data_IF_591747278741
#
_entry.id   IF_591747278741
#
_cell.length_a   1.000
_cell.length_b   1.000
_cell.length_c   1.000
_cell.angle_alpha   90.00
_cell.angle_beta   90.00
_cell.angle_gamma   90.00
#
_symmetry.space_group_name_H-M   'P 1'
#
loop_
_entity.id
_entity.type
_entity.pdbx_description
1 polymer ?
#
# COMPACT_ATOMS: atom_id res chain seq x y z
N UNK A 1 0.72 19.70 28.45
CA UNK A 1 0.93 20.53 27.06
C UNK A 1 -0.11 19.97 25.95
N UNK A 2 -1.00 20.79 25.32
CA UNK A 2 -1.96 20.28 24.25
C UNK A 2 -1.65 19.56 23.31
N UNK A 3 -0.46 20.20 22.49
CA UNK A 3 0.61 19.41 21.46
C UNK A 3 1.04 18.43 21.36
N UNK A 4 1.42 17.83 22.86
CA UNK A 4 2.26 16.43 23.51
C UNK A 4 0.70 15.09 22.99
N UNK A 5 -0.21 15.90 23.19
CA UNK A 5 -1.43 15.19 22.99
C UNK A 5 -1.87 14.72 21.11
N UNK A 6 -1.97 16.00 21.46
CA UNK A 6 -1.95 15.53 19.71
C UNK A 6 -1.09 15.15 18.53
N UNK A 7 -0.22 15.19 18.90
CA UNK A 7 1.31 14.41 18.22
C UNK A 7 1.24 12.70 18.28
N UNK A 8 0.95 12.75 19.40
CA UNK A 8 1.41 11.71 19.91
C UNK A 8 0.67 10.48 19.30
N UNK A 9 -0.92 10.75 18.81
CA UNK A 9 -1.39 9.69 17.81
C UNK A 9 -0.85 9.92 16.52
N UNK A 10 -0.55 10.95 15.76
CA UNK A 10 0.15 11.50 14.57
C UNK A 10 1.13 10.55 14.45
N UNK A 11 2.04 10.56 14.99
CA UNK A 11 3.34 9.70 15.51
C UNK A 11 3.10 7.97 15.29
N UNK A 12 1.84 7.87 15.61
CA UNK A 12 1.72 6.25 16.01
C UNK A 12 1.34 5.79 14.71
N UNK A 13 0.40 6.87 13.67
CA UNK A 13 -0.27 6.59 12.33
C UNK A 13 0.81 6.54 11.21
N UNK A 14 1.73 7.58 11.36
CA UNK A 14 3.16 7.85 10.32
C UNK A 14 4.29 6.28 10.73
N UNK A 15 4.10 5.84 11.68
CA UNK A 15 4.84 4.71 12.04
C UNK A 15 4.31 3.84 11.26
N UNK A 16 2.74 3.67 10.42
CA UNK A 16 2.60 2.70 9.88
C UNK A 16 3.00 1.88 8.80
N UNK A 17 3.39 0.66 8.93
CA UNK A 17 4.16 0.14 7.92
C UNK A 17 3.97 0.43 6.11
N UNK A 18 2.72 1.13 5.99
CA UNK A 18 2.36 1.48 4.40
C UNK A 18 3.12 2.75 4.14
N UNK A 19 3.94 3.28 5.19
CA UNK A 19 4.41 4.34 4.98
C UNK A 19 5.88 4.26 4.03
N UNK A 20 6.50 4.91 3.00
CA UNK A 20 7.74 5.05 2.00
C UNK A 20 8.01 6.26 2.39
N UNK A 21 9.63 6.42 1.76
CA UNK A 21 10.12 7.67 1.36
C UNK A 21 8.92 8.66 0.61
N UNK A 22 8.34 8.16 -0.32
CA UNK A 22 7.97 8.77 -1.13
C UNK A 22 6.27 9.81 -0.27
N UNK A 23 6.40 9.44 0.99
CA UNK A 23 5.30 9.61 2.03
C UNK A 23 5.94 10.96 2.65
N UNK A 24 7.47 10.52 3.31
CA UNK A 24 7.99 10.99 3.87
C UNK A 24 8.56 12.16 3.36
N UNK A 25 8.76 12.16 2.31
CA UNK A 25 9.51 13.22 1.07
C UNK A 25 7.78 14.41 1.32
N UNK A 26 6.73 13.88 0.85
CA UNK A 26 5.66 14.68 1.05
C UNK A 26 5.29 15.65 2.37
N UNK A 27 5.70 14.96 3.48
CA UNK A 27 5.26 15.40 4.95
C UNK A 27 6.87 16.54 4.73
N UNK A 28 7.80 16.45 4.39
CA UNK A 28 8.95 17.31 4.33
C UNK A 28 8.35 18.46 3.47
N UNK A 29 7.49 18.33 2.66
CA UNK A 29 7.34 19.23 1.51
C UNK A 29 6.18 19.79 2.21
N UNK A 30 5.19 19.50 3.19
CA UNK A 30 4.35 19.72 3.56
C UNK A 30 4.51 20.79 5.00
N UNK A 31 5.55 20.60 5.59
CA UNK A 31 5.92 20.94 6.85
C UNK A 31 7.02 21.94 7.19
N UNK A 32 7.64 22.19 5.52
CA UNK A 32 8.87 22.81 4.85
C UNK A 32 9.96 22.86 6.07
N UNK A 33 10.18 21.15 6.03
CA UNK A 33 11.09 20.60 7.25
C UNK A 33 11.83 19.41 6.58
N UNK A 34 13.13 19.43 6.72
CA UNK A 34 14.16 18.69 6.23
C UNK A 34 14.58 17.74 7.31
N UNK A 35 14.39 16.84 6.64
CA UNK A 35 14.81 15.59 7.82
C UNK A 35 14.68 14.49 7.06
N UNK A 36 16.50 13.73 7.27
CA UNK A 36 16.78 11.93 6.51
C UNK A 36 16.20 10.79 8.17
N UNK A 37 14.95 10.09 6.82
CA UNK A 37 15.04 8.88 7.63
C UNK A 37 15.96 7.80 8.10
N UNK A 38 17.10 8.41 8.77
CA UNK A 38 17.85 7.19 9.30
C UNK A 38 17.78 6.28 9.71
N UNK A 39 18.19 5.16 10.92
CA UNK A 39 18.36 4.64 11.92
C UNK A 39 18.39 5.36 13.17
N UNK A 40 18.80 6.70 12.84
CA UNK A 40 19.15 8.01 14.30
C UNK A 40 17.69 8.58 14.19
N UNK A 41 16.80 8.70 13.17
CA UNK A 41 15.61 8.89 13.49
C UNK A 41 14.70 9.22 14.27
N UNK A 42 14.68 9.70 15.56
CA UNK A 42 13.83 9.56 16.77
C UNK A 42 12.40 10.53 17.11
N UNK A 43 12.25 9.84 17.52
CA UNK A 43 10.49 10.66 18.01
C UNK A 43 10.79 12.06 18.62
N UNK A 44 11.88 12.45 19.13
CA UNK A 44 12.46 13.96 19.43
C UNK A 44 12.28 14.45 18.29
N UNK A 45 13.54 13.85 16.92
CA UNK A 45 13.32 14.90 15.31
C UNK A 45 11.53 14.91 15.01
N UNK A 46 10.89 13.95 15.20
CA UNK A 46 9.65 13.70 15.09
C UNK A 46 8.68 15.24 15.90
N UNK A 47 8.91 15.47 16.91
CA UNK A 47 7.78 16.10 18.24
C UNK A 47 8.78 18.03 17.28
N UNK A 48 9.73 17.66 16.95
CA UNK A 48 10.44 19.11 16.33
C UNK A 48 9.74 19.37 15.38
N UNK A 49 9.21 18.56 14.38
CA UNK A 49 8.27 19.05 12.64
C UNK A 49 7.22 19.70 13.00
N UNK A 50 6.83 20.13 14.52
CA UNK A 50 5.15 20.54 15.24
C UNK A 50 4.63 20.00 14.18
N UNK A 51 4.01 18.27 14.06
CA UNK A 51 3.01 18.08 13.71
C UNK A 51 1.44 18.33 13.97
N UNK A 52 1.53 18.97 14.99
CA UNK A 52 0.20 19.63 15.71
C UNK A 52 -0.33 20.52 14.41
N UNK A 53 0.46 21.18 13.93
CA UNK A 53 0.25 22.18 13.70
C UNK A 53 -0.53 22.02 11.65
N UNK A 54 0.13 20.74 11.48
CA UNK A 54 -0.41 19.58 10.13
C UNK A 54 -1.08 18.71 10.51
N UNK A 55 -1.88 18.18 11.22
CA UNK A 55 -2.44 16.95 11.83
C UNK A 55 -3.40 17.08 10.51
N UNK A 56 -4.54 17.78 9.56
CA UNK A 56 -5.02 17.14 8.20
C UNK A 56 -4.24 16.72 7.36
N UNK A 57 -2.89 16.87 7.10
CA UNK A 57 -1.79 16.58 5.74
C UNK A 57 -1.25 15.27 6.72
N UNK A 58 -0.82 15.37 7.71
CA UNK A 58 -0.30 14.07 8.12
C UNK A 58 -1.64 12.82 7.86
N UNK A 59 -2.70 13.06 8.72
CA UNK A 59 -3.73 12.16 8.53
C UNK A 59 -4.12 11.74 6.90
N UNK A 60 -4.06 12.94 6.44
CA UNK A 60 -4.39 12.53 4.62
C UNK A 60 -2.81 11.62 3.83
N UNK A 61 -1.64 11.98 4.50
CA UNK A 61 -0.40 11.40 3.74
C UNK A 61 -0.58 9.60 4.52
N UNK A 62 -1.42 9.66 5.11
CA UNK A 62 -1.32 8.26 5.85
C UNK A 62 -2.02 7.30 5.67
N UNK A 63 -3.60 7.75 5.24
CA UNK A 63 -4.71 7.47 4.58
C UNK A 63 -4.38 7.12 3.29
N UNK A 64 -3.47 7.49 2.42
CA UNK A 64 -3.23 7.83 1.10
C UNK A 64 -2.35 6.72 1.15
N UNK A 65 -1.43 6.29 2.09
CA UNK A 65 -0.01 5.56 2.19
C UNK A 65 -0.89 4.17 2.50
N UNK A 66 -2.43 4.03 3.44
CA UNK A 66 -2.64 2.86 3.66
C UNK A 66 -3.47 2.28 2.11
N UNK A 67 -4.17 3.51 1.60
CA UNK A 67 -5.24 3.09 0.36
C UNK A 67 -4.24 1.97 -0.62
N UNK A 68 -2.61 3.37 -1.04
CA UNK A 68 -1.90 2.43 -1.55
C UNK A 68 -0.99 1.20 -1.38
N UNK A 69 -1.19 0.49 -0.07
CA UNK A 69 -0.98 -0.75 0.67
C UNK A 69 -1.91 -1.25 -0.31
N UNK A 70 -3.31 -1.03 0.26
CA UNK A 70 -4.56 -1.97 -0.22
C UNK A 70 -4.46 -2.18 -1.49
N UNK A 71 -4.54 -1.22 -2.35
CA UNK A 71 -4.44 -1.55 -3.52
C UNK A 71 -2.97 -2.63 -4.05
N UNK A 72 -2.05 -2.05 -3.88
CA UNK A 72 -0.95 -3.50 -4.05
C UNK A 72 -1.42 -4.79 -3.51
N UNK A 73 -1.81 -4.92 -2.47
CA UNK A 73 -2.11 -6.23 -2.20
C UNK A 73 -3.63 -6.93 -2.87
N UNK A 74 -4.12 -6.32 -3.37
CA UNK A 74 -5.12 -6.62 -4.54
C UNK A 74 -4.61 -6.80 -5.82
N UNK A 75 -3.71 -6.01 -6.32
CA UNK A 75 -2.72 -5.99 -7.92
C UNK A 75 -1.78 -7.43 -7.41
N UNK A 76 -1.23 -8.18 -6.04
CA UNK A 76 -0.65 -8.83 -5.75
C UNK A 76 -1.53 -10.34 -5.73
N UNK A 77 -3.13 -10.40 -5.50
CA UNK A 77 -3.95 -11.39 -5.47
C UNK A 77 -3.89 -11.45 -6.50
N UNK A 78 -4.62 -10.34 -7.45
CA UNK A 78 -4.54 -10.60 -8.91
C UNK A 78 -3.47 -11.38 -9.74
N UNK A 79 -2.11 -11.13 -9.56
CA UNK A 79 -1.05 -11.48 -9.65
C UNK A 79 -0.61 -13.36 -9.44
N UNK A 80 -0.95 -13.24 -8.32
CA UNK A 80 -0.83 -14.50 -7.69
C UNK A 80 -1.82 -15.67 -8.54
N UNK A 81 -3.64 -14.81 -8.26
CA UNK A 81 -4.64 -16.14 -9.01
C UNK A 81 -4.28 -16.45 -10.71
N UNK A 82 -3.50 -15.40 -11.53
CA UNK A 82 -3.24 -15.56 -12.78
C UNK A 82 -2.19 -16.05 -12.78
N UNK A 83 -1.31 -16.28 -11.79
CA UNK A 83 0.31 -17.54 -11.67
C UNK A 83 -0.35 -19.10 -11.91
N UNK A 84 -1.63 -19.07 -10.78
CA UNK A 84 -1.59 -19.98 -10.62
C UNK A 84 -3.08 -20.52 -11.92
N UNK A 85 -3.63 -20.06 -12.52
CA UNK A 85 -4.54 -20.49 -13.89
C UNK A 85 -3.58 -21.00 -14.80
N UNK A 86 -3.57 -22.61 -15.12
CA UNK A 86 -3.44 -23.19 -16.23
C UNK A 86 -4.26 -23.59 -16.57
N UNK A 87 -4.32 -23.39 -18.35
CA UNK A 87 -5.25 -23.58 -19.27
C UNK A 87 -4.71 -25.23 -19.64
N UNK A 88 -6.04 -26.26 -19.24
CA UNK A 88 -5.89 -27.54 -19.89
C UNK A 88 -6.67 -26.96 -21.85
N UNK A 89 -6.03 -28.39 -21.64
CA UNK A 89 -6.56 -29.12 -23.17
C UNK A 89 -6.88 -30.28 -23.31
N UNK A 90 -7.69 -30.52 -24.05
CA UNK A 90 -8.74 -31.58 -23.76
C UNK A 90 -9.32 -32.25 -25.38
N UNK A 91 -8.81 -33.58 -25.84
CA UNK A 91 -8.83 -33.77 -27.43
C UNK A 91 -10.60 -33.76 -27.42
N UNK A 92 -11.12 -33.10 -28.54
CA UNK A 92 -12.42 -32.91 -29.21
C UNK A 92 -12.70 -33.85 -29.75
N UNK A 93 -13.42 -34.72 -29.30
CA UNK A 93 -14.20 -36.07 -29.31
C UNK A 93 -13.34 -37.23 -30.18
N UNK A 94 -13.32 -37.55 -31.52
CA UNK A 94 -12.58 -38.49 -32.19
C UNK A 94 -11.82 -38.04 -33.09
N UNK A 95 -11.23 -36.16 -32.65
CA UNK A 95 -10.69 -35.45 -33.99
C UNK A 95 -9.21 -35.57 -33.03
N UNK A 96 -8.48 -35.01 -34.28
CA UNK A 96 -6.65 -35.22 -33.35
C UNK A 96 -6.35 -33.61 -33.16
N UNK A 97 -7.43 -32.81 -33.01
CA UNK A 97 -7.64 -31.23 -32.05
C UNK A 97 -7.77 -30.88 -30.84
N UNK A 98 -6.87 -30.82 -30.43
CA UNK A 98 -6.94 -30.52 -28.93
C UNK A 98 -7.81 -28.63 -28.41
N UNK A 99 -8.71 -29.35 -28.22
CA UNK A 99 -9.44 -28.15 -27.56
C UNK A 99 -9.43 -27.78 -26.48
N UNK A 100 -9.35 -26.01 -25.85
CA UNK A 100 -9.20 -25.41 -24.87
C UNK A 100 -10.41 -25.86 -23.75
N UNK A 101 -10.36 -26.66 -23.02
CA UNK A 101 -11.01 -26.55 -22.08
C UNK A 101 -11.11 -25.42 -21.12
N UNK A 102 -12.09 -24.63 -20.97
CA UNK A 102 -12.11 -23.67 -20.12
C UNK A 102 -13.11 -23.79 -18.52
N UNK A 103 -12.44 -24.03 -17.75
CA UNK A 103 -12.94 -24.43 -16.73
C UNK A 103 -13.71 -22.95 -16.34
N UNK A 104 -14.84 -23.10 -15.43
CA UNK A 104 -16.20 -22.00 -14.64
C UNK A 104 -14.57 -21.65 -13.97
N UNK A 105 -14.44 -21.94 -12.73
CA UNK A 105 -12.87 -21.12 -12.41
C UNK A 105 -11.58 -20.02 -12.75
N UNK A 106 -11.79 -20.25 -14.49
CA UNK A 106 -11.17 -19.75 -15.43
C UNK A 106 -12.21 -18.69 -15.55
N UNK A 107 -13.07 -18.51 -15.98
CA UNK A 107 -14.31 -17.77 -16.26
C UNK A 107 -14.11 -16.21 -15.36
N UNK A 108 -14.56 -17.20 -13.96
CA UNK A 108 -14.82 -16.90 -12.60
C UNK A 108 -13.27 -15.83 -12.34
N UNK A 109 -12.52 -15.91 -12.27
CA UNK A 109 -11.22 -14.81 -12.23
C UNK A 109 -11.12 -14.27 -13.38
N UNK A 110 -11.53 -13.81 -14.14
CA UNK A 110 -11.47 -12.71 -15.33
C UNK A 110 -12.54 -11.90 -15.17
N UNK A 111 -14.30 -12.33 -14.61
CA UNK A 111 -14.85 -11.12 -14.28
C UNK A 111 -14.34 -10.46 -13.39
#
# INVERSE_FOLDING_TARGET
>A
CKAMLTSLPLVQDLHHPAMRDRHWTLLMQTTGKTFVMDDKFSLGDLLELELHNYVDACSEIVDRAQKELGIEKQLKKIEDTWAGLNLMFAPYQDTDIMALHVDDAITEALE
#
